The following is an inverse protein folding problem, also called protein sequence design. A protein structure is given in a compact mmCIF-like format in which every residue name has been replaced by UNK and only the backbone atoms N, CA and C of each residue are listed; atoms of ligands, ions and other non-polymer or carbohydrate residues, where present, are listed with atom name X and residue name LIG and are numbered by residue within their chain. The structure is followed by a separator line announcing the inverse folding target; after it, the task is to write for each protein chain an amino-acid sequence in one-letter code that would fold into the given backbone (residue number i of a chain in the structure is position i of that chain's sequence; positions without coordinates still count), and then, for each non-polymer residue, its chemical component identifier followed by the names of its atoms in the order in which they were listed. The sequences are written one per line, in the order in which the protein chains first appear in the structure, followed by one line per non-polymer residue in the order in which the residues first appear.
data_IF_665402123208
#
_entry.id   IF_665402123208
#
_cell.length_a   1.000
_cell.length_b   1.000
_cell.length_c   1.000
_cell.angle_alpha   90.00
_cell.angle_beta   90.00
_cell.angle_gamma   90.00
#
_symmetry.space_group_name_H-M   'P 1'
#
loop_
_entity.id
_entity.type
_entity.pdbx_description
1 polymer ?
#
# COMPACT_ATOMS: atom_id res chain seq x y z
N UNK A 1 0.56 -9.39 21.11
CA UNK A 1 0.23 -8.15 22.61
C UNK A 1 -1.01 -9.12 23.06
N UNK A 2 -1.37 -8.90 23.96
CA UNK A 2 -2.74 -9.16 24.92
C UNK A 2 -3.93 -8.30 24.39
N UNK A 3 -4.79 -8.75 23.87
CA UNK A 3 -6.08 -8.06 24.08
C UNK A 3 -6.53 -7.42 25.03
N UNK A 4 -7.04 -5.73 25.35
CA UNK A 4 -7.67 -5.57 26.79
C UNK A 4 -9.03 -5.75 26.98
N UNK A 5 -9.80 -6.43 27.77
CA UNK A 5 -11.09 -6.70 27.77
C UNK A 5 -11.46 -5.29 28.73
N UNK A 6 -12.23 -4.38 28.28
CA UNK A 6 -13.05 -3.52 28.56
C UNK A 6 -14.20 -3.65 29.01
N UNK A 7 -15.08 -4.84 28.65
CA UNK A 7 -16.20 -5.44 29.27
C UNK A 7 -16.04 -6.84 29.50
N UNK A 8 -17.11 -7.51 30.27
CA UNK A 8 -16.85 -8.83 30.37
C UNK A 8 -18.08 -9.41 29.39
N UNK A 9 -17.23 -10.62 28.88
CA UNK A 9 -17.45 -11.13 27.69
C UNK A 9 -17.86 -12.75 27.94
N UNK A 10 -18.74 -12.77 29.02
CA UNK A 10 -19.03 -14.04 29.71
C UNK A 10 -20.51 -14.09 29.56
N UNK A 11 -21.37 -14.86 28.44
CA UNK A 11 -22.77 -15.14 28.48
C UNK A 11 -23.59 -15.21 29.66
N UNK A 12 -22.69 -16.51 30.44
CA UNK A 12 -23.47 -16.72 31.60
C UNK A 12 -23.47 -16.10 32.64
N UNK A 13 -22.80 -14.92 32.68
CA UNK A 13 -22.43 -14.11 33.46
C UNK A 13 -23.04 -13.31 33.74
N UNK A 14 -23.41 -12.76 32.28
CA UNK A 14 -24.47 -11.44 31.72
C UNK A 14 -26.08 -12.12 32.42
N UNK A 15 -26.37 -13.78 31.93
CA UNK A 15 -27.34 -14.10 32.15
C UNK A 15 -27.97 -13.86 33.31
N UNK A 16 -26.70 -14.35 34.35
CA UNK A 16 -27.06 -14.45 35.84
C UNK A 16 -27.28 -12.87 36.73
N UNK A 17 -26.78 -11.92 35.99
CA UNK A 17 -26.60 -10.10 36.48
C UNK A 17 -27.88 -9.81 36.03
N UNK A 18 -28.55 -10.51 34.83
CA UNK A 18 -30.13 -9.69 34.45
C UNK A 18 -30.88 -10.46 35.27
N UNK A 19 -30.73 -11.76 35.91
CA UNK A 19 -31.92 -13.13 36.88
C UNK A 19 -31.42 -11.95 37.66
N UNK A 20 -30.54 -11.81 38.55
CA UNK A 20 -30.27 -11.02 39.81
C UNK A 20 -31.36 -9.78 39.99
N UNK A 21 -30.63 -9.52 39.03
CA UNK A 21 -31.42 -7.75 39.09
C UNK A 21 -33.22 -7.84 38.86
N UNK A 22 -33.46 -8.90 38.35
CA UNK A 22 -35.31 -9.01 38.01
C UNK A 22 -35.69 -9.47 39.63
N UNK A 23 -34.63 -10.45 40.22
CA UNK A 23 -34.96 -11.45 41.61
C UNK A 23 -35.10 -10.18 42.55
N UNK A 24 -34.26 -8.77 42.13
CA UNK A 24 -34.71 -7.60 43.31
C UNK A 24 -35.97 -6.95 42.73
N UNK A 25 -36.48 -7.60 42.27
CA UNK A 25 -37.75 -6.89 41.63
C UNK A 25 -38.79 -7.72 41.70
N UNK A 26 -39.49 -7.61 43.07
CA UNK A 26 -40.53 -8.22 43.16
C UNK A 26 -42.03 -8.10 42.24
N UNK A 27 -41.81 -7.53 41.09
CA UNK A 27 -43.57 -7.81 40.02
C UNK A 27 -42.72 -8.86 39.34
N UNK A 28 -41.54 -9.45 38.90
CA UNK A 28 -40.99 -10.57 37.76
C UNK A 28 -41.53 -12.15 38.90
N UNK A 29 -42.40 -13.01 38.69
CA UNK A 29 -42.16 -14.33 39.39
C UNK A 29 -41.47 -15.43 38.45
N UNK A 30 -41.73 -15.32 36.79
CA UNK A 30 -41.09 -16.24 36.09
C UNK A 30 -40.11 -16.40 35.49
N UNK A 31 -39.23 -15.70 35.97
CA UNK A 31 -37.98 -15.61 35.08
C UNK A 31 -37.12 -16.64 35.72
N UNK A 32 -37.32 -17.51 36.53
CA UNK A 32 -36.49 -18.54 36.70
C UNK A 32 -37.06 -20.08 35.98
N UNK A 33 -38.12 -20.04 35.52
CA UNK A 33 -38.28 -21.06 35.04
C UNK A 33 -37.78 -21.06 33.31
N UNK A 34 -37.05 -22.17 32.79
CA UNK A 34 -36.16 -22.18 31.37
C UNK A 34 -36.92 -22.53 30.34
N UNK A 35 -38.24 -22.85 30.89
CA UNK A 35 -39.33 -22.76 29.13
C UNK A 35 -40.04 -21.90 28.85
N UNK A 36 -40.11 -20.86 30.20
CA UNK A 36 -40.84 -19.55 30.50
C UNK A 36 -40.98 -18.60 29.13
N UNK A 37 -41.55 -17.91 28.54
CA UNK A 37 -41.25 -16.50 27.41
C UNK A 37 -40.50 -15.43 28.46
N UNK A 38 -40.35 -15.25 29.19
CA UNK A 38 -39.46 -14.51 30.06
C UNK A 38 -37.88 -14.61 30.20
N UNK A 39 -37.39 -16.34 29.89
CA UNK A 39 -36.69 -16.51 30.30
C UNK A 39 -36.16 -17.01 29.00
N UNK A 40 -36.63 -16.69 27.98
CA UNK A 40 -36.57 -16.72 26.63
C UNK A 40 -35.79 -14.93 26.17
N UNK A 41 -36.90 -14.42 26.33
CA UNK A 41 -36.22 -13.06 26.35
C UNK A 41 -34.85 -12.67 27.11
N UNK A 42 -35.13 -12.93 28.50
CA UNK A 42 -33.37 -13.08 29.19
C UNK A 42 -32.23 -13.12 27.99
N UNK A 43 -32.84 -14.47 27.67
CA UNK A 43 -31.51 -15.21 26.57
C UNK A 43 -31.04 -14.36 25.41
N UNK A 44 -32.16 -13.50 25.03
CA UNK A 44 -31.59 -12.96 23.69
C UNK A 44 -31.40 -11.64 24.20
N UNK A 45 -31.33 -10.95 25.26
CA UNK A 45 -30.90 -9.58 25.78
C UNK A 45 -29.81 -9.94 26.20
N UNK A 46 -29.22 -11.22 27.05
CA UNK A 46 -28.29 -11.71 27.00
C UNK A 46 -27.36 -11.88 26.05
N UNK A 47 -27.53 -12.34 25.14
CA UNK A 47 -26.77 -12.75 23.51
C UNK A 47 -26.76 -11.36 22.88
N UNK A 48 -27.32 -10.21 23.01
CA UNK A 48 -27.63 -8.82 22.30
C UNK A 48 -26.23 -7.93 23.43
N UNK A 49 -26.73 -7.79 24.68
CA UNK A 49 -25.42 -7.73 25.36
C UNK A 49 -23.70 -8.13 25.34
N UNK A 50 -23.78 -9.72 25.07
CA UNK A 50 -22.54 -10.15 25.01
C UNK A 50 -22.13 -9.42 23.22
N UNK A 51 -22.85 -9.49 22.13
CA UNK A 51 -22.30 -8.85 20.97
C UNK A 51 -22.08 -7.89 20.93
N UNK A 52 -23.35 -6.31 21.61
CA UNK A 52 -22.11 -5.46 22.08
C UNK A 52 -21.12 -5.37 22.74
N UNK A 53 -20.61 -6.06 23.75
CA UNK A 53 -19.77 -6.37 24.56
C UNK A 53 -18.56 -6.57 23.57
N UNK A 54 -18.83 -7.51 22.74
CA UNK A 54 -17.60 -8.19 21.83
C UNK A 54 -17.42 -6.95 21.01
N UNK A 55 -18.32 -6.33 20.39
CA UNK A 55 -17.64 -5.16 19.08
C UNK A 55 -17.10 -3.94 20.37
N UNK A 56 -17.54 -3.65 21.33
CA UNK A 56 -17.09 -2.43 22.25
C UNK A 56 -15.35 -2.69 22.11
N UNK A 57 -15.58 -3.79 22.94
CA UNK A 57 -13.85 -4.68 22.65
C UNK A 57 -13.50 -4.47 21.32
N UNK A 58 -13.59 -4.82 20.29
CA UNK A 58 -12.80 -4.88 19.10
C UNK A 58 -12.60 -3.39 18.65
N UNK A 59 -13.85 -2.76 18.54
CA UNK A 59 -13.70 -0.87 18.37
C UNK A 59 -12.66 -0.65 19.67
N UNK A 60 -12.54 -0.61 20.37
CA UNK A 60 -11.74 -0.24 21.91
C UNK A 60 -10.48 -0.71 21.11
N UNK A 61 -10.04 -1.83 20.71
CA UNK A 61 -9.21 -2.49 20.80
C UNK A 61 -8.27 -1.45 18.92
N UNK A 62 -9.41 -1.67 18.34
CA UNK A 62 -8.39 -0.68 17.02
C UNK A 62 -8.28 0.29 16.94
N UNK A 63 -8.86 1.15 18.01
CA UNK A 63 -8.61 2.53 18.27
C UNK A 63 -6.75 2.86 18.50
N UNK A 64 -6.43 1.76 19.27
CA UNK A 64 -4.40 1.87 19.66
C UNK A 64 -3.93 1.03 18.54
N UNK A 65 -2.55 1.70 18.20
CA UNK A 65 -1.79 1.37 17.58
C UNK A 65 -1.34 -0.03 17.66
N UNK A 66 -1.20 -0.11 18.96
CA UNK A 66 -0.61 -1.48 19.64
C UNK A 66 -1.55 -2.74 19.84
N UNK A 67 -2.41 -2.37 19.94
CA UNK A 67 -3.95 -3.70 19.85
C UNK A 67 -4.44 -3.68 18.50
N UNK A 68 -4.39 -2.61 18.03
CA UNK A 68 -5.42 -2.94 16.36
C UNK A 68 -4.63 -3.86 15.49
N UNK A 69 -5.57 -4.85 15.34
CA UNK A 69 -5.37 -6.31 14.40
C UNK A 69 -5.62 -6.15 13.15
N UNK A 70 -6.80 -5.19 12.57
CA UNK A 70 -6.77 -4.84 10.94
C UNK A 70 -5.70 -3.78 10.58
N UNK A 71 -4.77 -4.53 9.72
CA UNK A 71 -4.09 -3.70 8.60
C UNK A 71 -4.66 -2.19 8.77
N UNK A 72 -5.82 -2.00 8.03
CA UNK A 72 -6.39 -1.08 7.24
C UNK A 72 -6.37 0.37 8.35
N UNK A 73 -6.67 -0.47 9.73
CA UNK A 73 -6.69 0.35 10.96
C UNK A 73 -5.17 1.03 11.57
N UNK A 74 -4.30 0.08 11.47
CA UNK A 74 -2.95 0.35 11.89
C UNK A 74 -1.99 1.61 10.74
N UNK A 75 -2.46 1.11 9.43
CA UNK A 75 -2.29 2.04 8.60
C UNK A 75 -3.05 3.64 8.72
N UNK A 76 -3.83 3.76 8.93
CA UNK A 76 -4.63 5.14 9.51
C UNK A 76 -4.33 5.46 10.52
N UNK A 77 -3.63 4.91 11.64
CA UNK A 77 -3.42 5.45 12.79
C UNK A 77 -1.90 6.25 12.61
N UNK A 78 -1.12 4.84 11.93
CA UNK A 78 0.34 5.21 11.83
C UNK A 78 0.26 6.86 10.53
N UNK A 79 -0.57 6.76 9.52
CA UNK A 79 -1.09 8.09 8.90
C UNK A 79 -1.19 9.30 9.61
N UNK A 80 -1.79 9.15 10.59
CA UNK A 80 -2.14 10.75 11.87
C UNK A 80 -0.96 10.92 12.64
N UNK A 81 0.27 10.03 12.31
CA UNK A 81 1.57 10.67 12.96
C UNK A 81 2.22 10.97 11.90
N UNK A 82 2.06 11.16 10.63
CA UNK A 82 3.08 11.08 9.68
C UNK A 82 3.28 10.02 9.19
N UNK A 83 3.38 9.06 9.43
CA UNK A 83 4.05 7.90 9.04
C UNK A 83 3.37 6.88 7.75
N UNK A 84 4.82 6.79 7.01
CA UNK A 84 3.86 6.35 5.65
C UNK A 84 4.31 4.42 5.39
N UNK A 85 3.62 3.85 5.30
CA UNK A 85 4.06 2.55 5.67
C UNK A 85 5.30 2.05 4.29
N UNK A 86 6.16 1.29 4.65
CA UNK A 86 6.87 0.74 3.69
C UNK A 86 5.93 -0.33 2.60
N UNK A 87 6.06 -0.20 1.10
CA UNK A 87 5.64 -1.10 -0.09
C UNK A 87 6.36 -2.35 0.13
N UNK A 88 6.09 -3.46 -0.49
CA UNK A 88 7.20 -4.58 -0.95
C UNK A 88 8.23 -3.83 -1.59
N UNK A 89 9.32 -4.50 -1.33
CA UNK A 89 10.94 -4.19 -2.06
C UNK A 89 11.06 -5.35 -3.10
N UNK A 90 11.44 -4.65 -4.02
CA UNK A 90 11.96 -6.10 -4.93
C UNK A 90 13.24 -6.15 -4.92
N UNK A 91 13.71 -7.67 -4.68
CA UNK A 91 15.28 -7.87 -5.07
C UNK A 91 15.87 -7.47 -5.80
N UNK A 92 17.30 -6.67 -5.54
CA UNK A 92 17.93 -5.95 -6.94
C UNK A 92 19.19 -6.59 -6.16
N UNK A 93 19.98 -6.90 -7.71
CA UNK A 93 21.20 -7.43 -7.94
C UNK A 93 22.25 -6.45 -8.90
N UNK A 94 23.37 -6.39 -8.67
CA UNK A 94 24.72 -5.67 -9.63
C UNK A 94 24.96 -6.72 -10.55
N UNK A 95 24.87 -6.27 -11.66
CA UNK A 95 25.25 -7.05 -12.42
C UNK A 95 26.59 -6.74 -13.50
N UNK A 96 27.48 -7.00 -13.97
CA UNK A 96 28.42 -6.48 -14.78
C UNK A 96 28.44 -8.10 -16.43
N UNK A 97 28.12 -7.32 -17.52
CA UNK A 97 28.20 -8.79 -18.57
C UNK A 97 28.80 -7.93 -19.65
N UNK A 98 29.36 -7.98 -20.72
CA UNK A 98 29.80 -7.78 -22.06
C UNK A 98 29.06 -8.38 -23.29
N UNK A 99 28.63 -7.83 -24.46
CA UNK A 99 27.96 -7.93 -25.64
C UNK A 99 28.63 -8.20 -26.46
N UNK A 100 29.10 -9.71 -27.38
CA UNK A 100 30.34 -9.45 -28.46
C UNK A 100 29.45 -9.34 -29.51
N UNK A 101 29.39 -7.92 -30.69
CA UNK A 101 29.59 -7.86 -31.72
C UNK A 101 30.00 -8.20 -33.18
N UNK A 102 31.18 -9.37 -32.66
CA UNK A 102 32.16 -9.54 -33.67
C UNK A 102 31.64 -10.12 -34.70
N UNK A 103 30.63 -10.71 -34.49
CA UNK A 103 29.68 -11.29 -35.58
C UNK A 103 28.50 -10.75 -36.63
N UNK A 104 28.57 -9.50 -36.12
CA UNK A 104 27.52 -8.62 -36.71
C UNK A 104 28.36 -8.34 -38.01
N UNK A 105 27.19 -7.95 -39.20
CA UNK A 105 27.27 -7.50 -40.38
C UNK A 105 27.33 -6.09 -40.37
N UNK A 106 26.98 -5.11 -39.88
CA UNK A 106 27.41 -4.30 -39.08
C UNK A 106 27.72 -3.81 -38.26
N UNK A 107 28.82 -3.07 -37.69
CA UNK A 107 29.65 -3.27 -36.37
C UNK A 107 28.68 -1.87 -35.49
N UNK A 108 28.25 -1.59 -34.35
CA UNK A 108 27.90 -0.63 -34.04
C UNK A 108 28.72 0.00 -33.25
N UNK A 109 28.65 1.13 -33.31
CA UNK A 109 29.57 2.43 -32.46
C UNK A 109 29.13 2.32 -31.00
N UNK A 110 27.75 2.16 -30.54
CA UNK A 110 27.56 1.94 -29.26
C UNK A 110 26.07 0.78 -29.47
N UNK A 111 26.11 0.37 -28.46
CA UNK A 111 25.11 -0.47 -28.09
C UNK A 111 23.62 -0.56 -27.00
N UNK A 112 22.94 -0.20 -27.02
CA UNK A 112 22.18 0.28 -26.33
C UNK A 112 21.48 -0.36 -25.20
N UNK A 113 21.65 -1.05 -24.29
CA UNK A 113 20.38 -1.86 -23.31
C UNK A 113 19.06 -1.55 -22.67
N UNK A 114 18.10 -2.00 -23.80
CA UNK A 114 16.90 -1.04 -23.27
C UNK A 114 16.03 -1.30 -22.50
N UNK A 115 15.16 -0.55 -22.10
CA UNK A 115 14.31 -0.69 -20.37
C UNK A 115 13.67 -1.41 -20.33
N UNK A 116 13.28 -2.18 -19.37
CA UNK A 116 12.64 -3.73 -19.37
C UNK A 116 13.42 -4.49 -19.24
N UNK A 117 12.59 -5.65 -19.37
CA UNK A 117 12.90 -7.56 -19.04
C UNK A 117 14.52 -7.42 -19.52
N UNK A 118 15.67 -7.82 -18.87
CA UNK A 118 16.84 -7.82 -19.33
C UNK A 118 17.46 -9.28 -19.06
N UNK A 119 16.92 -9.89 -18.61
CA UNK A 119 17.36 -11.43 -17.62
C UNK A 119 16.22 -12.38 -17.15
N UNK A 120 16.13 -13.64 -17.08
CA UNK A 120 15.32 -14.60 -16.70
C UNK A 120 16.28 -15.26 -15.55
N UNK A 121 15.39 -16.23 -14.65
CA UNK A 121 16.31 -16.78 -14.68
C UNK A 121 16.40 -18.21 -15.11
N UNK A 122 17.75 -18.89 -15.35
CA UNK A 122 17.64 -20.50 -15.65
C UNK A 122 16.76 -21.26 -14.82
N UNK A 123 17.27 -21.21 -13.63
CA UNK A 123 16.80 -22.29 -12.43
C UNK A 123 15.80 -21.79 -12.03
N UNK A 124 14.70 -22.54 -12.18
CA UNK A 124 13.42 -22.79 -11.14
C UNK A 124 13.62 -23.01 -9.39
N UNK A 125 13.49 -21.92 -8.75
CA UNK A 125 13.24 -22.63 -7.33
C UNK A 125 11.77 -22.52 -7.39
N UNK A 126 11.50 -23.80 -6.71
CA UNK A 126 10.05 -24.29 -7.07
C UNK A 126 9.68 -24.48 -8.59
N UNK A 127 8.76 -24.16 -8.73
CA UNK A 127 8.12 -23.68 -10.17
C UNK A 127 8.12 -22.73 -10.59
N UNK A 128 9.04 -21.94 -10.19
CA UNK A 128 8.86 -20.46 -10.35
C UNK A 128 10.11 -19.85 -10.74
N UNK A 129 9.99 -19.01 -12.16
CA UNK A 129 10.89 -18.64 -12.89
C UNK A 129 10.60 -17.14 -12.41
N UNK A 130 12.24 -16.56 -11.90
CA UNK A 130 12.26 -14.79 -12.19
C UNK A 130 12.29 -14.13 -12.98
N UNK A 131 11.81 -12.94 -13.32
CA UNK A 131 12.59 -12.26 -14.01
C UNK A 131 13.44 -11.12 -13.86
N UNK A 132 14.04 -10.13 -14.51
CA UNK A 132 14.86 -9.09 -14.07
C UNK A 132 15.14 -7.90 -15.17
N UNK A 133 14.60 -6.69 -14.65
CA UNK A 133 14.23 -5.51 -15.64
C UNK A 133 14.96 -4.40 -14.87
N UNK A 134 15.07 -3.88 -16.16
CA UNK A 134 16.62 -2.58 -15.17
C UNK A 134 14.84 -0.96 -15.90
N UNK A 135 15.19 -0.20 -15.24
CA UNK A 135 14.60 1.29 -15.36
C UNK A 135 14.77 1.93 -16.73
N UNK A 136 15.49 1.96 -16.66
CA UNK A 136 16.24 2.64 -18.21
C UNK A 136 17.11 2.34 -18.99
N UNK A 137 16.98 3.13 -20.20
CA UNK A 137 18.12 2.23 -21.07
C UNK A 137 19.43 2.97 -20.71
N UNK A 138 20.52 1.60 -21.00
CA UNK A 138 21.87 1.79 -20.59
C UNK A 138 22.46 1.96 -22.24
N UNK A 139 23.32 2.98 -22.33
CA UNK A 139 24.38 2.51 -23.69
C UNK A 139 25.53 2.65 -23.42
N UNK A 140 26.07 1.71 -23.97
CA UNK A 140 27.40 1.54 -23.96
C UNK A 140 28.52 1.73 -25.29
N UNK A 141 29.57 2.15 -25.23
CA UNK A 141 30.37 1.88 -26.29
C UNK A 141 30.63 0.61 -26.91
N UNK A 142 30.76 0.52 -28.12
CA UNK A 142 32.18 -0.60 -28.87
C UNK A 142 33.17 -0.59 -29.02
N UNK A 143 34.04 -1.03 -28.55
CA UNK A 143 35.18 -0.93 -28.76
C UNK A 143 35.97 -2.60 -28.65
N UNK A 144 36.83 -2.53 -29.89
CA UNK A 144 37.09 -3.88 -30.11
C UNK A 144 36.32 -4.84 -30.54
N UNK A 145 35.39 -4.71 -31.12
CA UNK A 145 33.82 -5.47 -31.22
C UNK A 145 33.32 -5.63 -29.78
N UNK A 146 33.41 -5.17 -28.78
CA UNK A 146 32.71 -5.35 -27.29
C UNK A 146 32.45 -4.55 -26.68
N UNK A 147 30.97 -4.61 -26.70
CA UNK A 147 29.96 -3.41 -25.58
C UNK A 147 30.15 -4.02 -23.86
N UNK A 148 30.90 -3.49 -22.85
CA UNK A 148 30.83 -3.58 -22.11
C UNK A 148 29.84 -2.89 -20.84
N UNK A 149 28.90 -3.46 -20.14
CA UNK A 149 27.53 -3.26 -19.37
C UNK A 149 28.34 -3.42 -18.05
N UNK A 150 29.07 -2.23 -17.64
CA UNK A 150 29.52 -2.54 -15.77
C UNK A 150 28.25 -2.15 -14.47
N UNK A 151 28.47 -2.56 -13.79
CA UNK A 151 27.54 -2.15 -12.20
C UNK A 151 26.35 -1.62 -12.93
N UNK A 152 25.70 -2.76 -13.64
CA UNK A 152 23.78 -2.61 -14.03
C UNK A 152 23.15 -2.94 -12.86
N UNK A 153 22.54 -2.09 -12.27
CA UNK A 153 21.27 -2.16 -11.46
C UNK A 153 20.20 -3.13 -12.05
N UNK A 154 19.82 -4.48 -11.45
CA UNK A 154 18.61 -4.87 -12.12
C UNK A 154 17.81 -5.08 -10.62
N UNK A 155 16.44 -5.03 -10.84
CA UNK A 155 15.56 -5.15 -9.79
C UNK A 155 14.42 -6.83 -10.51
N UNK A 156 14.16 -7.00 -9.66
CA UNK A 156 13.14 -8.43 -9.78
C UNK A 156 11.93 -7.86 -10.43
N UNK A 157 11.25 -8.46 -10.78
CA UNK A 157 9.66 -7.90 -11.58
C UNK A 157 9.93 -7.75 -13.24
N UNK A 158 9.12 -6.49 -12.97
CA UNK A 158 8.92 -5.78 -14.32
C UNK A 158 8.13 -4.96 -13.88
N UNK A 159 9.07 -3.19 -15.04
CA UNK A 159 8.52 -2.02 -14.62
C UNK A 159 7.02 -1.93 -15.66
N UNK A 160 6.20 -1.29 -14.91
CA UNK A 160 4.97 -1.50 -14.99
C UNK A 160 4.75 0.61 -15.63
N UNK A 161 4.43 0.74 -16.77
CA UNK A 161 3.70 2.42 -16.86
C UNK A 161 2.43 1.92 -17.02
N UNK A 162 1.89 3.41 -15.48
CA UNK A 162 0.15 3.94 -15.31
C UNK A 162 0.72 5.37 -16.11
N UNK A 163 -0.42 5.51 -16.91
CA UNK A 163 -0.72 6.69 -17.25
C UNK A 163 -2.53 7.37 -16.87
N UNK A 164 -2.47 9.07 -16.71
CA UNK A 164 -3.29 9.80 -15.61
C UNK A 164 -3.44 10.74 -16.64
N UNK A 165 -4.97 10.87 -17.01
CA UNK A 165 -4.43 12.51 -17.72
C UNK A 165 -5.44 12.99 -16.90
N UNK A 166 -4.75 14.48 -16.49
CA UNK A 166 -5.41 16.00 -16.08
C UNK A 166 -6.25 16.62 -16.57
N UNK A 167 -8.06 16.38 -15.98
CA UNK A 167 -8.55 17.17 -17.04
C UNK A 167 -9.31 17.73 -16.43
N UNK A 168 -9.70 19.22 -17.18
CA UNK A 168 -10.51 20.21 -16.33
C UNK A 168 -11.41 19.80 -15.77
N UNK A 169 -12.26 18.72 -15.67
CA UNK A 169 -13.33 18.23 -14.89
C UNK A 169 -12.71 17.51 -13.67
N UNK A 170 -11.59 16.88 -13.56
CA UNK A 170 -11.23 16.33 -12.45
C UNK A 170 -11.01 17.21 -11.45
N UNK A 171 -11.25 16.83 -10.27
CA UNK A 171 -11.66 18.13 -8.99
C UNK A 171 -10.53 18.66 -8.86
N UNK A 172 -10.60 19.60 -8.23
CA UNK A 172 -9.83 20.45 -7.06
C UNK A 172 -8.70 19.69 -6.64
N UNK A 173 -7.77 20.60 -6.59
CA UNK A 173 -6.13 19.98 -5.98
C UNK A 173 -6.68 19.54 -4.44
N UNK A 174 -6.02 18.70 -3.90
CA UNK A 174 -4.59 17.90 -4.42
C UNK A 174 -5.11 16.98 -5.30
N UNK A 175 -4.42 17.03 -6.70
CA UNK A 175 -4.56 15.72 -7.49
C UNK A 175 -4.39 14.27 -7.01
N UNK A 176 -5.00 13.79 -7.39
CA UNK A 176 -4.84 12.09 -6.11
C UNK A 176 -5.01 10.77 -7.20
N UNK A 177 -3.62 10.00 -7.49
CA UNK A 177 -4.12 9.10 -8.42
C UNK A 177 -3.26 7.62 -8.06
N UNK A 178 -4.73 6.98 -7.42
CA UNK A 178 -4.10 5.38 -7.54
C UNK A 178 -3.58 4.54 -8.30
N UNK A 179 -2.66 3.85 -7.57
CA UNK A 179 -2.07 2.99 -8.49
C UNK A 179 -2.11 1.24 -8.11
N UNK A 180 -3.19 0.49 -9.25
CA UNK A 180 -4.26 -0.54 -9.17
C UNK A 180 -3.22 -1.72 -9.11
N UNK A 181 -2.03 -1.70 -8.19
CA UNK A 181 -1.19 -2.68 -8.26
C UNK A 181 -0.65 -3.24 -6.35
N UNK A 182 -0.94 -3.67 -5.81
CA UNK A 182 -1.25 -3.58 -4.60
C UNK A 182 0.98 -4.69 -4.58
N UNK A 183 1.17 -4.78 -5.24
CA UNK A 183 2.70 -5.90 -5.12
C UNK A 183 3.77 -4.67 -5.61
N UNK A 184 3.29 -3.53 -5.93
CA UNK A 184 4.57 -2.72 -6.37
C UNK A 184 5.94 -2.13 -5.12
N UNK A 185 6.84 -1.43 -6.10
CA UNK A 185 7.97 -1.15 -5.17
C UNK A 185 8.07 0.26 -5.17
N UNK A 186 7.32 0.69 -4.28
CA UNK A 186 7.54 2.37 -4.19
C UNK A 186 8.65 2.91 -4.42
N UNK A 187 10.14 2.57 -3.67
CA UNK A 187 10.59 3.01 -4.18
C UNK A 187 12.11 3.01 -5.39
N UNK A 188 10.85 2.59 -6.11
CA UNK A 188 11.72 2.45 -7.81
C UNK A 188 10.67 2.89 -8.66
N UNK A 189 9.73 3.98 -7.81
CA UNK A 189 8.40 4.74 -8.76
C UNK A 189 9.62 6.00 -9.25
N UNK A 190 9.16 6.41 -10.48
CA UNK A 190 9.35 7.08 -11.48
C UNK A 190 8.27 7.86 -12.26
N UNK A 191 8.06 9.36 -11.52
CA UNK A 191 6.65 10.09 -11.95
C UNK A 191 7.35 11.19 -12.97
N UNK A 192 6.48 11.40 -14.02
CA UNK A 192 6.90 12.64 -14.88
C UNK A 192 5.10 12.94 -15.21
N UNK A 193 5.28 14.37 -15.83
CA UNK A 193 4.41 15.25 -16.35
C UNK A 193 4.86 15.77 -17.32
N UNK A 194 3.87 15.30 -18.45
CA UNK A 194 3.81 16.38 -19.71
C UNK A 194 2.63 17.20 -19.45
N UNK A 195 3.10 18.33 -20.06
CA UNK A 195 2.30 19.45 -20.40
C UNK A 195 1.11 18.53 -21.69
N UNK A 196 0.95 18.20 -22.43
CA UNK A 196 0.04 17.27 -23.47
C UNK A 196 0.67 16.02 -24.04
N UNK A 197 -0.33 15.60 -24.23
CA UNK A 197 -0.40 14.22 -24.69
C UNK A 197 1.15 14.01 -25.88
N UNK A 198 1.07 14.61 -26.97
CA UNK A 198 1.68 14.74 -27.80
C UNK A 198 3.25 16.02 -27.72
N UNK A 199 3.28 15.40 -26.29
CA UNK A 199 4.58 16.27 -25.89
C UNK A 199 5.42 15.13 -25.75
N UNK A 200 6.98 15.36 -25.86
CA UNK A 200 8.17 14.67 -26.14
C UNK A 200 8.81 15.24 -24.57
N UNK A 201 8.63 16.16 -24.05
CA UNK A 201 9.32 16.85 -22.64
C UNK A 201 8.47 16.40 -21.58
N UNK A 202 8.62 16.16 -20.52
CA UNK A 202 8.35 15.86 -19.75
C UNK A 202 8.90 16.47 -18.25
N UNK A 203 8.43 17.32 -17.47
CA UNK A 203 9.30 17.47 -15.83
C UNK A 203 9.34 16.07 -15.38
N UNK A 204 9.99 15.73 -14.34
CA UNK A 204 10.50 14.61 -13.96
C UNK A 204 9.97 15.18 -11.86
N UNK A 205 8.91 14.49 -11.66
CA UNK A 205 8.51 14.68 -10.16
C UNK A 205 9.37 13.92 -9.28
N UNK A 206 9.47 14.39 -8.04
CA UNK A 206 10.57 13.52 -6.80
C UNK A 206 9.79 13.60 -5.94
N UNK A 207 9.81 12.01 -4.94
CA UNK A 207 8.71 11.64 -3.86
C UNK A 207 9.49 12.66 -2.77
N UNK A 208 8.89 13.35 -2.02
CA UNK A 208 8.72 13.78 -0.69
C UNK A 208 7.96 13.03 0.19
N UNK A 209 8.90 12.75 1.27
CA UNK A 209 8.23 12.24 2.56
C UNK A 209 7.68 13.62 3.92
N UNK A 210 7.96 14.76 3.83
CA UNK A 210 7.86 15.47 4.51
C UNK A 210 7.32 17.50 3.45
N UNK A 211 6.72 17.91 4.22
CA UNK A 211 6.16 19.35 3.32
C UNK A 211 7.47 20.71 4.07
N UNK A 212 8.47 20.38 4.48
CA UNK A 212 9.59 21.03 5.10
C UNK A 212 10.09 21.36 3.50
N UNK A 213 10.15 22.53 3.57
CA UNK A 213 10.71 23.29 2.35
C UNK A 213 10.19 23.17 0.85
N UNK A 214 9.31 22.96 1.25
CA UNK A 214 7.89 22.71 -0.47
C UNK A 214 7.25 23.54 -0.52
N UNK A 215 7.64 24.28 -1.61
CA UNK A 215 6.92 25.71 -2.13
C UNK A 215 6.13 25.41 -3.08
N UNK A 216 5.92 26.20 -3.70
CA UNK A 216 4.35 26.05 -4.48
C UNK A 216 4.74 26.14 -5.79
N UNK A 217 5.42 25.74 -6.36
CA UNK A 217 6.84 25.66 -7.74
C UNK A 217 7.64 24.23 -7.56
N UNK A 218 7.62 24.00 -6.11
CA UNK A 218 8.75 22.47 -6.29
C UNK A 218 7.52 21.17 -6.73
N UNK A 219 8.21 20.71 -7.75
CA UNK A 219 7.72 19.50 -8.24
C UNK A 219 8.20 17.90 -7.64
N UNK A 220 7.21 17.96 -6.76
CA UNK A 220 7.06 17.29 -5.19
C UNK A 220 5.81 16.44 -5.93
N UNK A 221 5.83 14.75 -4.85
CA UNK A 221 4.57 13.96 -5.25
C UNK A 221 4.74 13.55 -3.95
N UNK A 222 3.52 12.99 -3.04
CA UNK A 222 3.72 12.36 -1.83
C UNK A 222 3.43 11.23 -2.33
N UNK A 223 3.50 9.59 -1.59
CA UNK A 223 3.14 8.88 -1.41
C UNK A 223 1.93 8.31 -0.17
N UNK A 224 0.88 7.70 -0.02
CA UNK A 224 0.05 6.99 0.89
C UNK A 224 -0.74 6.13 0.53
N UNK A 225 -0.82 5.02 1.10
CA UNK A 225 -1.03 3.67 1.34
C UNK A 225 -2.72 3.87 1.60
N UNK A 226 -3.57 3.11 0.59
CA UNK A 226 -4.37 3.03 0.46
C UNK A 226 -5.33 1.46 0.42
N UNK A 227 -6.51 1.27 0.32
CA UNK A 227 -6.85 -0.07 0.82
C UNK A 227 -6.61 -1.05 -0.11
N UNK A 228 -6.48 -1.93 0.27
CA UNK A 228 -6.03 -3.39 -0.47
C UNK A 228 -4.65 -3.46 -0.70
N UNK A 229 -3.74 -2.37 0.35
CA UNK A 229 -2.51 -2.55 0.04
C UNK A 229 -2.14 -1.97 -1.21
N UNK A 230 -2.65 -0.84 -1.68
CA UNK A 230 -2.35 0.27 -3.25
C UNK A 230 -2.03 1.37 -2.60
N UNK A 231 -1.18 1.70 -3.59
CA UNK A 231 -1.21 3.38 -3.38
C UNK A 231 -1.44 4.45 -3.94
N UNK A 232 -1.54 5.57 -3.22
CA UNK A 232 -1.76 6.72 -3.61
C UNK A 232 -0.93 7.85 -4.05
N UNK A 233 -0.58 8.36 -5.17
CA UNK A 233 0.01 9.66 -5.67
C UNK A 233 -0.77 10.72 -5.55
N UNK A 234 -0.04 11.55 -4.38
CA UNK A 234 -1.06 13.02 -4.21
C UNK A 234 0.15 14.23 -4.55
N UNK A 235 -0.38 14.77 -5.08
CA UNK A 235 0.56 15.97 -6.40
C UNK A 235 0.04 17.28 -5.31
N UNK A 236 0.98 18.37 -5.84
CA UNK A 236 0.85 19.52 -4.97
C UNK A 236 -0.74 20.14 -5.45
N UNK A 237 -1.30 21.02 -4.30
CA UNK A 237 -2.26 21.82 -4.69
C UNK A 237 -2.22 23.56 -4.65
N UNK A 238 -1.01 23.93 -5.09
CA UNK A 238 -0.06 25.31 -5.48
C UNK A 238 0.42 26.20 -3.98
N UNK A 239 0.48 25.60 -2.96
CA UNK A 239 0.57 26.01 -1.81
C UNK A 239 1.91 25.13 -1.12
N UNK A 240 1.55 23.74 -1.78
CA UNK A 240 2.73 22.48 -1.03
C UNK A 240 3.30 21.65 -2.17
N UNK A 241 3.71 22.51 -3.22
CA UNK A 241 4.36 21.94 -4.72
C UNK A 241 3.22 22.43 -5.68
N UNK A 242 4.05 21.90 -7.13
CA UNK A 242 3.44 22.57 -7.78
C UNK A 242 2.30 21.79 -8.72
N UNK A 243 0.98 23.12 -8.90
CA UNK A 243 -0.43 22.24 -9.27
C UNK A 243 -0.21 21.53 -10.22
N UNK A 244 -0.61 20.14 -10.73
CA UNK A 244 -1.28 19.72 -11.93
C UNK A 244 -2.42 20.82 -12.89
N UNK A 245 -1.95 20.96 -14.36
CA UNK A 245 -2.93 21.55 -14.76
C UNK A 245 -3.30 20.99 -16.05
#
# INVERSE_FOLDING_TARGET
MALVNFTDLDFDQIKTSLKDYLRANSNFTDYDFEGSNLSSIIDVLAYNTYINSYNANMISNEVFIDSATLRENVVALARNIGYTPRSRTAAKAIVSFFVDTSGFTTKPITLTLKKGIVSTSAATFGSESYSFSIPSDITAPVIDGIATFGDVEIYEGSFLTSNFTVTSENPAPPSRYTLNNANIDTSTLEVSVRDTEASTSSKKFIFSDTLIEVTDTSRVYFIQEVDDQRYELIFGDGVFGEKLE
#
